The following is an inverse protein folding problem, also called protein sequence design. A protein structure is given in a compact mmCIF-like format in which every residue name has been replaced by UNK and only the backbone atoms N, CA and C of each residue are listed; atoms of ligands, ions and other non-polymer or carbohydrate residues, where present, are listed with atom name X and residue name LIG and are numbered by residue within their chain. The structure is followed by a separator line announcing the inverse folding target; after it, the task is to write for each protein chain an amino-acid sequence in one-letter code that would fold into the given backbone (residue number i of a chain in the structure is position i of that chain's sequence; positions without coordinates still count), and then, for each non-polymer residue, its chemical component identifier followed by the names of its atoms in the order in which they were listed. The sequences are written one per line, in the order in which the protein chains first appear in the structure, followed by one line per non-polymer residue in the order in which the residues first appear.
data_IF_837080415338
#
_entry.id   IF_837080415338
#
_cell.length_a   1.000
_cell.length_b   1.000
_cell.length_c   1.000
_cell.angle_alpha   90.00
_cell.angle_beta   90.00
_cell.angle_gamma   90.00
#
_symmetry.space_group_name_H-M   'P 1'
#
loop_
_entity.id
_entity.type
_entity.pdbx_description
1 polymer ?
#
# COMPACT_ATOMS: atom_id res chain seq x y z
N UNK A 1 -5.04 -8.40 13.86
CA UNK A 1 -5.14 -9.10 15.56
C UNK A 1 -3.90 -9.02 16.04
N UNK A 2 -3.48 -9.01 17.56
CA UNK A 2 -2.30 -8.90 18.41
C UNK A 2 -1.11 -9.84 17.42
N UNK A 3 -1.26 -11.18 16.99
CA UNK A 3 -0.22 -11.71 16.53
C UNK A 3 0.27 -11.35 15.39
N UNK A 4 -0.50 -10.65 14.34
CA UNK A 4 -0.01 -9.97 12.80
C UNK A 4 0.67 -8.81 13.26
N UNK A 5 0.24 -7.93 13.98
CA UNK A 5 1.18 -6.89 14.92
C UNK A 5 2.17 -6.89 14.86
N UNK A 6 2.85 -8.23 15.75
CA UNK A 6 4.23 -8.30 16.10
C UNK A 6 4.34 -9.05 14.94
N UNK A 7 4.77 -9.61 14.17
CA UNK A 7 5.05 -10.43 12.65
C UNK A 7 4.90 -8.49 12.17
N UNK A 8 4.35 -7.65 11.80
CA UNK A 8 4.38 -6.78 11.00
C UNK A 8 5.61 -5.69 11.96
N UNK A 9 5.53 -5.38 12.87
CA UNK A 9 6.34 -4.81 13.62
C UNK A 9 8.37 -5.60 13.50
N UNK A 10 8.30 -6.19 13.44
CA UNK A 10 9.54 -7.29 13.08
C UNK A 10 9.60 -7.50 11.87
N UNK A 11 9.18 -7.49 10.67
CA UNK A 11 8.67 -7.16 9.31
C UNK A 11 9.41 -5.45 8.71
N UNK A 12 9.00 -5.00 9.64
CA UNK A 12 9.16 -3.24 9.78
C UNK A 12 10.80 -3.09 10.41
N UNK A 13 11.02 -4.30 11.18
CA UNK A 13 12.33 -3.89 11.63
C UNK A 13 13.57 -4.35 10.69
N UNK A 14 13.30 -5.64 9.96
CA UNK A 14 14.03 -6.29 9.38
C UNK A 14 14.31 -5.94 7.53
N UNK A 15 13.26 -5.37 6.93
CA UNK A 15 13.03 -4.73 5.91
C UNK A 15 13.67 -3.39 5.44
N UNK A 16 15.09 -3.34 5.66
CA UNK A 16 15.47 -1.91 5.43
C UNK A 16 14.81 -0.99 3.91
N UNK A 17 14.22 -1.88 2.98
CA UNK A 17 13.89 -1.67 1.71
C UNK A 17 12.34 -0.91 1.94
N UNK A 18 11.93 -1.34 2.93
CA UNK A 18 10.24 -0.82 3.27
C UNK A 18 10.77 1.08 3.10
N UNK A 19 11.42 1.30 4.34
CA UNK A 19 11.94 2.98 4.75
C UNK A 19 12.18 3.65 3.23
N UNK A 20 12.91 2.93 2.38
CA UNK A 20 13.09 3.60 1.30
C UNK A 20 12.92 4.39 0.62
N UNK A 21 11.35 3.16 0.22
CA UNK A 21 10.41 3.83 -0.63
C UNK A 21 9.53 4.67 0.26
N UNK A 22 9.40 4.54 1.52
CA UNK A 22 8.41 5.53 2.06
C UNK A 22 9.32 7.20 2.69
N UNK A 23 10.62 6.93 1.75
CA UNK A 23 11.33 8.11 2.13
C UNK A 23 11.96 8.62 3.84
N UNK A 24 12.13 7.54 4.33
CA UNK A 24 12.54 7.87 5.89
C UNK A 24 13.36 6.98 6.50
N UNK A 25 13.80 6.91 7.12
CA UNK A 25 15.44 6.53 7.91
C UNK A 25 15.18 5.40 8.31
N UNK A 26 15.26 3.92 8.38
CA UNK A 26 14.61 3.10 9.83
C UNK A 26 15.38 3.18 10.80
N UNK A 27 14.32 3.84 11.08
CA UNK A 27 14.43 3.96 13.00
C UNK A 27 13.79 3.11 14.12
N UNK A 28 13.53 3.37 15.48
CA UNK A 28 12.41 2.40 16.03
C UNK A 28 11.14 3.38 16.19
N UNK A 29 11.59 4.82 16.20
CA UNK A 29 10.31 6.03 16.09
C UNK A 29 9.09 5.78 15.02
N UNK A 30 10.09 5.70 13.73
CA UNK A 30 9.43 4.97 12.46
C UNK A 30 8.60 3.80 12.62
N UNK A 31 9.34 2.66 12.93
CA UNK A 31 8.90 1.73 13.21
C UNK A 31 6.90 1.46 13.87
N UNK A 32 7.92 2.06 15.14
CA UNK A 32 6.40 2.53 16.14
C UNK A 32 5.20 3.24 15.29
N UNK A 33 5.59 4.64 14.67
CA UNK A 33 4.55 5.64 13.83
C UNK A 33 3.71 4.39 12.75
N UNK A 34 4.64 3.50 11.76
CA UNK A 34 3.99 2.89 10.80
C UNK A 34 2.60 2.17 11.89
N UNK A 35 2.78 0.87 13.11
CA UNK A 35 2.01 0.59 13.60
C UNK A 35 1.25 0.82 14.31
N UNK A 36 1.30 2.68 15.06
CA UNK A 36 0.15 3.43 15.38
C UNK A 36 -0.82 3.43 14.09
N UNK A 37 -0.03 4.03 12.84
CA UNK A 37 -1.01 4.36 11.81
C UNK A 37 -1.85 3.13 11.35
N UNK A 38 -1.61 1.86 11.28
CA UNK A 38 -2.30 0.63 10.78
C UNK A 38 -3.42 0.25 12.20
N UNK A 39 -2.81 0.60 13.39
CA UNK A 39 -3.64 0.30 14.37
C UNK A 39 -4.77 1.53 14.77
N UNK A 40 -4.94 2.49 13.76
CA UNK A 40 -5.90 3.46 14.00
C UNK A 40 -6.91 3.27 13.26
N UNK A 41 -8.15 3.13 13.63
CA UNK A 41 -9.73 3.26 13.09
C UNK A 41 -10.38 4.25 12.75
N UNK A 42 -9.61 5.33 12.73
CA UNK A 42 -10.51 6.88 12.31
C UNK A 42 -9.86 7.26 11.37
N UNK A 43 -8.99 6.44 10.34
CA UNK A 43 -8.80 6.07 8.82
C UNK A 43 -10.03 5.51 8.06
N UNK A 44 -10.82 5.80 6.98
CA UNK A 44 -11.48 4.65 5.86
C UNK A 44 -10.07 4.18 5.86
N UNK A 45 -9.52 3.33 6.36
CA UNK A 45 -8.58 2.26 6.58
C UNK A 45 -9.08 0.94 6.57
N UNK A 46 -8.91 -0.19 5.30
CA UNK A 46 -9.20 -1.22 5.44
C UNK A 46 -8.27 -2.11 4.92
N UNK A 47 -7.07 -2.84 5.85
CA UNK A 47 -6.02 -3.00 5.80
C UNK A 47 -6.25 -4.94 5.91
N UNK A 48 -5.49 -6.05 5.30
CA UNK A 48 -5.75 -7.04 5.08
C UNK A 48 -4.03 -7.72 5.35
N UNK A 49 -3.86 -8.80 5.98
CA UNK A 49 -2.72 -9.40 6.21
C UNK A 49 -2.51 -10.17 5.51
N UNK A 50 -1.37 -10.74 4.84
CA UNK A 50 -1.32 -11.88 3.76
C UNK A 50 -0.38 -13.03 4.19
N UNK A 51 -0.85 -14.57 4.06
CA UNK A 51 -0.27 -15.40 4.31
C UNK A 51 -0.26 -16.58 3.69
N UNK A 52 0.72 -17.01 3.04
CA UNK A 52 0.88 -17.99 2.26
C UNK A 52 -0.60 -19.48 2.77
N UNK A 53 -0.77 -19.72 1.32
CA UNK A 53 -1.49 -20.93 1.61
C UNK A 53 -1.01 -22.38 2.41
N UNK A 54 -0.25 -22.16 1.67
CA UNK A 54 0.55 -23.51 2.77
C UNK A 54 1.03 -23.57 4.13
N UNK A 55 1.20 -21.96 4.14
CA UNK A 55 1.39 -21.38 5.63
C UNK A 55 1.24 -20.61 6.35
N UNK A 56 -0.42 -20.76 6.82
CA UNK A 56 -1.24 -19.97 7.04
C UNK A 56 -1.10 -19.02 8.56
N UNK A 57 0.22 -19.74 9.46
CA UNK A 57 0.77 -18.97 9.95
C UNK A 57 2.05 -17.91 9.77
N UNK A 58 2.20 -17.70 8.82
CA UNK A 58 3.28 -17.01 8.19
C UNK A 58 2.67 -16.02 7.93
N UNK A 59 2.95 -14.61 8.94
CA UNK A 59 2.79 -13.20 7.53
C UNK A 59 3.94 -12.76 7.10
N UNK A 60 3.64 -12.50 5.65
CA UNK A 60 4.73 -12.37 4.82
C UNK A 60 4.45 -11.14 4.33
N UNK A 61 3.47 -10.11 4.39
CA UNK A 61 2.88 -9.01 4.31
C UNK A 61 1.45 -7.93 3.85
N UNK A 62 1.00 -7.20 3.62
CA UNK A 62 -0.31 -6.60 3.77
C UNK A 62 -0.45 -6.05 2.65
N UNK A 63 -1.59 -5.91 2.22
CA UNK A 63 -2.24 -5.10 1.18
C UNK A 63 -3.40 -4.03 1.75
N UNK A 64 -4.19 -3.17 1.42
CA UNK A 64 -4.82 -2.56 2.45
C UNK A 64 -5.16 -1.18 0.82
N UNK A 65 -6.43 -0.29 1.34
CA UNK A 65 -6.75 1.06 1.08
C UNK A 65 -7.01 1.68 2.15
N UNK A 66 -7.00 2.97 1.51
CA UNK A 66 -6.81 4.05 2.83
C UNK A 66 -7.46 5.54 2.10
N UNK A 67 -8.27 6.34 2.84
CA UNK A 67 -8.56 7.70 1.50
C UNK A 67 -7.20 8.52 1.97
N UNK A 68 -7.11 9.29 0.88
CA UNK A 68 -5.69 10.36 0.58
C UNK A 68 -6.47 11.31 0.49
N UNK A 69 -7.53 11.85 -0.02
CA UNK A 69 -8.22 12.95 -0.21
C UNK A 69 -9.82 12.89 -0.03
N UNK A 70 -10.97 13.79 -0.15
CA UNK A 70 -12.13 13.55 -0.52
C UNK A 70 -12.75 12.33 -0.48
N UNK A 71 -12.77 12.26 -2.38
CA UNK A 71 -12.62 11.07 -3.15
C UNK A 71 -11.82 10.64 -3.77
N UNK A 72 -10.43 10.49 -3.10
CA UNK A 72 -9.38 9.66 -4.03
C UNK A 72 -8.98 8.35 -2.95
N UNK A 73 -8.93 7.24 -3.03
CA UNK A 73 -8.92 6.11 -2.34
C UNK A 73 -7.55 5.95 -3.13
N UNK A 74 -6.35 5.63 -1.85
CA UNK A 74 -5.39 4.36 -2.59
C UNK A 74 -4.74 3.14 -2.05
N UNK A 75 -4.42 2.39 -2.99
CA UNK A 75 -4.60 1.02 -2.44
C UNK A 75 -2.80 1.20 -2.32
N UNK A 76 -2.61 0.54 -0.90
CA UNK A 76 -1.27 0.11 -0.88
C UNK A 76 -0.70 -1.61 -0.70
N UNK A 77 0.92 -1.68 -0.82
CA UNK A 77 0.93 -3.19 -0.18
C UNK A 77 2.53 -2.94 -0.37
N UNK A 78 2.39 -4.34 0.62
CA UNK A 78 3.98 -4.61 0.89
C UNK A 78 3.81 -6.27 1.00
N UNK A 79 5.34 -6.84 0.63
CA UNK A 79 5.58 -8.33 0.64
C UNK A 79 6.73 -8.14 1.61
N UNK A 80 7.36 -8.77 1.95
CA UNK A 80 9.03 -8.52 2.87
C UNK A 80 9.76 -9.68 2.09
N UNK A 81 10.87 -8.90 2.20
CA UNK A 81 11.46 -9.50 0.72
C UNK A 81 11.70 -10.92 -0.08
N UNK A 82 11.90 -11.41 1.52
CA UNK A 82 11.99 -12.89 1.10
C UNK A 82 10.90 -13.82 0.20
N UNK A 83 10.04 -13.03 0.33
CA UNK A 83 8.75 -13.24 -0.31
C UNK A 83 8.52 -12.57 -1.61
N UNK A 84 9.13 -11.75 -1.61
CA UNK A 84 8.87 -10.88 -3.51
C UNK A 84 8.79 -11.97 -4.08
N UNK A 85 8.50 -11.59 -5.88
CA UNK A 85 8.53 -12.47 -6.77
C UNK A 85 7.95 -13.95 -6.79
N UNK A 86 7.58 -13.99 -5.93
CA UNK A 86 6.02 -15.23 -5.67
C UNK A 86 4.70 -15.39 -6.83
N UNK A 87 4.25 -14.14 -6.74
CA UNK A 87 2.64 -13.55 -7.19
C UNK A 87 2.07 -12.64 -6.31
N UNK A 88 2.03 -13.26 -4.88
CA UNK A 88 1.60 -12.97 -3.59
C UNK A 88 0.99 -11.74 -3.90
N UNK A 89 1.53 -10.46 -3.88
CA UNK A 89 1.25 -9.24 -4.19
C UNK A 89 0.10 -9.16 -5.21
N UNK A 90 0.71 -9.43 -6.35
CA UNK A 90 -0.05 -9.62 -7.57
C UNK A 90 -1.97 -10.34 -6.71
N UNK A 91 -1.95 -11.19 -6.75
CA UNK A 91 -2.65 -11.98 -6.02
C UNK A 91 -3.73 -11.37 -5.20
N UNK A 92 -3.45 -10.88 -4.20
CA UNK A 92 -3.66 -10.11 -2.87
C UNK A 92 -4.47 -9.15 -3.80
N UNK A 93 -3.78 -8.16 -4.10
CA UNK A 93 -3.84 -6.86 -5.03
C UNK A 93 -5.34 -7.00 -5.64
N UNK A 94 -5.00 -7.58 -6.57
CA UNK A 94 -6.09 -8.23 -7.37
C UNK A 94 -7.62 -8.62 -6.85
N UNK A 95 -8.21 -9.75 -5.98
CA UNK A 95 -8.53 -9.75 -5.03
C UNK A 95 -9.22 -8.61 -3.87
N UNK A 96 -8.33 -7.92 -3.57
CA UNK A 96 -9.08 -6.65 -3.05
C UNK A 96 -9.60 -5.51 -3.41
N UNK A 97 -9.18 -5.63 -5.29
CA UNK A 97 -9.95 -4.45 -6.42
C UNK A 97 -10.72 -5.21 -6.89
N UNK A 98 -11.36 -6.47 -6.65
CA UNK A 98 -12.58 -7.35 -7.13
C UNK A 98 -13.60 -6.65 -6.00
N UNK A 99 -13.41 -6.85 -5.11
CA UNK A 99 -13.95 -6.71 -3.64
C UNK A 99 -14.44 -5.13 -3.87
N UNK A 100 -13.41 -4.21 -3.62
CA UNK A 100 -13.57 -2.81 -3.72
C UNK A 100 -14.99 -2.68 -4.97
N UNK A 101 -14.24 -2.77 -5.92
CA UNK A 101 -14.81 -2.60 -7.45
C UNK A 101 -16.24 -3.61 -7.26
N UNK A 102 -15.98 -4.86 -6.72
CA UNK A 102 -17.87 -5.74 -6.49
C UNK A 102 -18.65 -5.73 -5.82
N UNK A 103 -18.58 -6.21 -4.56
CA UNK A 103 -19.66 -6.12 -3.38
C UNK A 103 -19.34 -5.48 -2.70
N UNK A 104 -18.06 -4.59 -2.87
CA UNK A 104 -17.63 -3.91 -1.17
C UNK A 104 -16.56 -4.36 -0.28
N UNK A 105 -15.96 -3.06 0.39
CA UNK A 105 -15.16 -3.92 1.74
C UNK A 105 -15.59 -3.50 2.86
N UNK A 106 -16.03 -4.57 4.29
CA UNK A 106 -16.02 -3.81 5.18
C UNK A 106 -14.82 -3.05 5.62
N UNK A 107 -14.85 -1.72 6.24
CA UNK A 107 -14.07 -0.61 6.82
C UNK A 107 -14.87 0.32 7.81
N UNK A 108 -14.27 0.33 8.88
CA UNK A 108 -15.02 0.79 9.80
C UNK A 108 -16.56 0.23 10.03
N UNK A 109 -17.20 -0.95 10.05
CA UNK A 109 -18.37 -1.24 9.83
C UNK A 109 -19.75 -0.56 8.95
N UNK A 110 -18.70 -0.12 7.79
CA UNK A 110 -19.38 0.20 6.59
C UNK A 110 -18.90 -0.55 5.89
N UNK A 111 -19.73 -0.78 4.74
CA UNK A 111 -18.98 -0.80 2.82
C UNK A 111 -18.44 0.44 2.35
N UNK A 112 -17.57 -0.12 2.12
CA UNK A 112 -16.90 0.51 0.78
C UNK A 112 -17.45 0.26 -0.11
N UNK A 113 -17.66 0.97 -0.87
CA UNK A 113 -17.54 0.56 -2.77
C UNK A 113 -16.63 1.71 -3.67
N UNK A 114 -15.93 1.84 -4.14
CA UNK A 114 -15.55 2.89 -5.41
C UNK A 114 -15.29 2.16 -6.56
N UNK A 115 -15.18 3.39 -6.96
CA UNK A 115 -15.38 3.08 -8.74
C UNK A 115 -14.10 3.53 -9.02
N UNK A 116 -12.76 4.05 -8.29
CA UNK A 116 -11.60 4.64 -8.85
C UNK A 116 -10.64 4.08 -7.78
N UNK A 117 -9.55 3.64 -8.27
CA UNK A 117 -7.93 3.73 -7.11
C UNK A 117 -6.86 4.20 -7.85
N UNK A 118 -6.24 5.11 -6.89
CA UNK A 118 -5.25 5.57 -6.83
C UNK A 118 -3.77 4.59 -6.16
N UNK A 119 -2.55 4.98 -7.16
CA UNK A 119 -1.43 4.88 -6.31
C UNK A 119 -0.15 5.85 -6.61
N UNK A 120 -0.02 6.19 -5.73
CA UNK A 120 1.44 7.34 -5.90
C UNK A 120 2.43 6.49 -5.22
N UNK A 121 3.41 6.84 -6.13
CA UNK A 121 5.08 5.80 -6.05
C UNK A 121 6.19 6.74 -6.56
N UNK A 122 7.07 6.10 -5.88
CA UNK A 122 8.34 7.11 -6.51
C UNK A 122 8.88 6.60 -7.99
N UNK A 123 9.27 7.31 -9.23
CA UNK A 123 9.54 6.76 -10.60
C UNK A 123 10.87 5.98 -10.35
N UNK A 124 11.48 5.83 -9.47
CA UNK A 124 12.53 4.76 -9.24
C UNK A 124 11.95 2.89 -8.74
N UNK A 125 10.86 2.81 -8.29
CA UNK A 125 10.15 2.18 -7.75
C UNK A 125 9.24 1.15 -8.88
N UNK A 126 10.45 0.54 -9.88
CA UNK A 126 9.81 -0.18 -10.96
C UNK A 126 9.38 -1.30 -10.69
N UNK A 127 9.76 -2.09 -9.45
CA UNK A 127 8.76 -3.53 -9.12
C UNK A 127 7.18 -2.98 -9.01
N UNK A 128 6.94 -1.92 -8.37
CA UNK A 128 5.76 -1.23 -7.99
C UNK A 128 4.93 -1.05 -9.35
N UNK A 129 5.37 0.07 -10.03
CA UNK A 129 5.15 0.11 -11.12
C UNK A 129 4.49 -0.69 -12.34
N UNK A 130 5.26 -1.31 -12.25
CA UNK A 130 5.50 -2.74 -13.43
C UNK A 130 4.23 -3.69 -12.75
N UNK A 131 4.20 -3.98 -11.23
CA UNK A 131 2.97 -4.76 -10.67
C UNK A 131 1.69 -3.94 -11.04
N UNK A 132 1.91 -2.69 -11.28
CA UNK A 132 0.38 -1.81 -11.13
C UNK A 132 0.21 -1.67 -13.13
N UNK A 133 1.09 -1.39 -13.68
CA UNK A 133 0.62 -1.91 -14.99
C UNK A 133 0.18 -2.95 -15.13
N UNK A 134 0.65 -4.63 -14.92
CA UNK A 134 -0.16 -5.71 -15.01
C UNK A 134 -1.26 -5.37 -14.32
N UNK A 135 -1.71 -4.97 -13.40
CA UNK A 135 -3.03 -4.68 -12.67
C UNK A 135 -4.11 -4.13 -13.45
N UNK A 136 -3.33 -3.49 -14.76
CA UNK A 136 -4.69 -2.72 -15.35
C UNK A 136 -4.41 -1.53 -14.81
N UNK A 137 -3.27 -0.32 -13.88
CA UNK A 137 -3.26 0.76 -13.60
C UNK A 137 -2.84 1.60 -14.79
N UNK A 138 -2.99 2.82 -15.24
CA UNK A 138 -2.40 3.41 -16.23
C UNK A 138 -1.76 5.26 -14.88
N UNK A 139 -1.04 5.38 -15.78
CA UNK A 139 -0.49 6.71 -15.17
C UNK A 139 -1.40 8.13 -15.70
N UNK A 140 -1.64 8.76 -14.92
CA UNK A 140 -2.04 10.33 -14.80
C UNK A 140 -1.72 11.29 -16.10
N UNK A 141 -2.57 11.72 -16.55
CA UNK A 141 -1.90 12.96 -17.72
C UNK A 141 -0.67 13.90 -17.09
N UNK A 142 -1.06 14.24 -16.05
CA UNK A 142 -0.16 14.93 -15.80
C UNK A 142 1.41 15.00 -15.41
N UNK A 143 1.61 13.60 -15.66
CA UNK A 143 3.08 13.08 -15.49
C UNK A 143 3.45 13.26 -13.99
N UNK A 144 4.94 12.92 -14.53
CA UNK A 144 5.75 12.37 -13.33
C UNK A 144 5.52 14.64 -12.20
N UNK A 145 5.74 14.48 -11.14
CA UNK A 145 5.20 15.33 -9.77
C UNK A 145 6.51 15.55 -8.98
N UNK A 146 6.95 16.23 -8.31
CA UNK A 146 8.25 16.39 -7.28
C UNK A 146 7.24 16.49 -6.07
N UNK A 147 7.66 15.91 -5.28
CA UNK A 147 6.62 15.59 -3.89
C UNK A 147 7.55 15.74 -2.50
N UNK A 148 7.68 16.80 -2.32
CA UNK A 148 8.99 16.81 -0.86
C UNK A 148 8.36 16.18 0.34
N UNK A 149 8.81 14.98 0.24
CA UNK A 149 8.10 13.80 1.47
C UNK A 149 9.09 14.64 2.75
N UNK A 150 8.18 15.08 3.45
CA UNK A 150 8.53 16.14 4.70
C UNK A 150 8.91 14.13 5.65
N UNK A 151 9.80 14.34 6.74
CA UNK A 151 9.93 13.12 7.60
C UNK A 151 7.97 13.39 8.24
N UNK A 152 7.23 12.90 8.28
CA UNK A 152 5.91 13.14 8.94
C UNK A 152 6.57 12.81 10.40
N UNK A 153 7.71 11.97 10.48
CA UNK A 153 7.72 11.58 12.14
C UNK A 153 8.77 12.42 12.92
N UNK A 154 9.26 13.24 12.26
CA UNK A 154 10.40 14.08 13.06
C UNK A 154 10.31 15.55 12.63
N UNK A 155 10.27 16.36 13.52
CA UNK A 155 10.11 17.83 13.71
C UNK A 155 11.02 18.58 13.08
N UNK A 156 12.36 17.84 12.46
CA UNK A 156 13.99 18.35 11.83
C UNK A 156 13.73 18.56 10.29
N UNK A 157 14.03 19.31 9.68
CA UNK A 157 14.04 20.07 8.15
C UNK A 157 14.99 18.65 7.01
N UNK A 158 14.36 17.83 7.81
CA UNK A 158 15.03 16.32 6.37
C UNK A 158 13.57 16.25 5.91
N UNK A 159 13.54 17.07 4.87
CA UNK A 159 13.12 16.87 3.20
C UNK A 159 13.64 15.85 2.27
N UNK A 160 13.17 14.76 1.75
CA UNK A 160 13.62 14.54 0.52
C UNK A 160 12.81 14.78 -0.37
N UNK A 161 13.34 15.49 -1.32
CA UNK A 161 12.75 15.73 -2.78
C UNK A 161 12.47 13.92 -3.39
N UNK A 162 11.12 13.38 -3.70
CA UNK A 162 11.47 12.39 -4.59
C UNK A 162 10.07 13.02 -6.04
N UNK A 163 10.63 12.55 -7.19
CA UNK A 163 10.12 12.38 -8.09
C UNK A 163 8.78 10.95 -8.25
N UNK A 164 7.48 11.54 -7.76
CA UNK A 164 6.68 10.40 -7.77
C UNK A 164 5.81 10.49 -9.28
N UNK A 165 5.19 9.25 -9.50
CA UNK A 165 4.20 9.05 -10.93
C UNK A 165 2.68 9.04 -10.06
N UNK A 166 1.69 9.44 -10.13
CA UNK A 166 0.81 8.84 -9.85
C UNK A 166 -0.11 8.16 -10.48
N UNK A 167 -0.56 6.60 -10.43
CA UNK A 167 -1.04 6.05 -11.48
C UNK A 167 -3.15 6.08 -10.78
N UNK A 168 -3.57 5.24 -11.72
CA UNK A 168 -5.06 5.42 -11.70
C UNK A 168 -5.88 3.98 -12.22
N UNK A 169 -6.76 3.41 -11.79
CA UNK A 169 -7.53 2.33 -12.24
C UNK A 169 -9.33 2.44 -11.91
N UNK A 170 -9.86 2.74 -12.86
CA UNK A 170 -11.36 2.73 -12.57
C UNK A 170 -11.66 1.09 -12.96
N UNK A 171 -13.37 1.38 -12.16
CA UNK A 171 -13.72 0.01 -12.42
C UNK A 171 -14.06 -0.43 -13.75
N UNK A 172 -14.32 0.60 -14.79
CA UNK A 172 -14.75 0.05 -16.35
C UNK A 172 -13.37 -0.52 -16.78
N UNK A 173 -12.49 0.27 -16.62
CA UNK A 173 -10.84 -0.40 -16.96
C UNK A 173 -10.46 -1.65 -16.61
N UNK A 174 -10.78 -1.73 -15.06
CA UNK A 174 -10.20 -3.35 -14.48
C UNK A 174 -11.12 -4.42 -15.38
N UNK A 175 -12.79 -4.10 -15.49
CA UNK A 175 -13.73 -5.36 -16.35
C UNK A 175 -13.36 -5.56 -17.47
N UNK A 176 -12.94 -4.71 -18.11
CA UNK A 176 -12.28 -4.67 -19.27
C UNK A 176 -11.36 -5.94 -19.71
N UNK A 177 -10.51 -5.70 -18.65
CA UNK A 177 -9.31 -6.34 -18.47
C UNK A 177 -8.97 -8.00 -18.17
N UNK A 178 -10.14 -8.01 -17.59
CA UNK A 178 -10.55 -9.28 -17.20
C UNK A 178 -11.40 -10.21 -18.12
#
# INVERSE_FOLDING_TARGET
TDRDSEAFLQMLRDDGDFYIFCGVSPSEKHVMGFANYFERTDHELCTYSIFPKQQKDKFIGYVGVHREMEDEYEIEFYIAREYRRNGYCEEASRELINQLFGDGVSANGKNLFIDKLYVTTQTENEPTISLLRKLGFREVEDGPVMVVLGNIFEKEDNFFAHEVVKLVLTKEEFSDGN
#
